data_IF_264523886978
#
_entry.id   IF_264523886978
#
_cell.length_a   1.000
_cell.length_b   1.000
_cell.length_c   1.000
_cell.angle_alpha   90.00
_cell.angle_beta   90.00
_cell.angle_gamma   90.00
#
_symmetry.space_group_name_H-M   'P 1'
#
loop_
_entity.id
_entity.type
_entity.pdbx_description
1 polymer ?
#
# COMPACT_ATOMS: atom_id res chain seq x y z
N UNK A 1 2.29 -23.31 -5.47
CA UNK A 1 3.15 -21.68 -4.63
C UNK A 1 1.37 -21.30 -3.59
N UNK A 2 1.65 -21.45 -2.52
CA UNK A 2 0.21 -21.01 -2.11
C UNK A 2 0.24 -19.44 -1.88
N UNK A 3 -0.69 -19.12 -2.56
CA UNK A 3 -1.00 -17.46 -2.16
C UNK A 3 -1.33 -17.25 -1.00
N UNK A 4 -1.41 -15.64 -0.61
CA UNK A 4 -2.08 -15.23 0.73
C UNK A 4 -1.89 -13.83 0.97
N UNK A 5 -3.52 -13.48 1.42
CA UNK A 5 -3.39 -12.23 2.17
C UNK A 5 -2.05 -11.80 2.56
N UNK A 6 -1.51 -10.67 3.10
CA UNK A 6 -0.31 -10.47 3.11
C UNK A 6 0.09 -8.80 3.47
N UNK A 7 1.27 -8.36 4.37
CA UNK A 7 1.46 -6.81 4.75
C UNK A 7 2.23 -6.36 4.15
N UNK A 8 2.78 -5.38 3.34
CA UNK A 8 3.43 -4.77 3.02
C UNK A 8 4.48 -3.58 3.79
N UNK A 9 5.21 -3.94 4.89
CA UNK A 9 6.23 -2.92 5.87
C UNK A 9 6.61 -1.85 4.76
N UNK A 10 5.91 -0.26 4.75
CA UNK A 10 6.51 0.66 4.09
C UNK A 10 6.79 1.68 5.20
N UNK A 11 6.42 1.13 6.71
CA UNK A 11 6.36 2.68 7.44
C UNK A 11 7.85 3.10 7.80
N UNK A 12 9.22 2.97 7.98
CA UNK A 12 10.08 3.23 8.36
C UNK A 12 11.51 2.79 7.67
N UNK A 13 12.80 3.58 8.42
CA UNK A 13 13.56 3.79 7.24
C UNK A 13 13.63 5.09 6.06
N UNK A 14 14.68 4.62 4.96
CA UNK A 14 14.29 5.05 3.77
C UNK A 14 12.87 5.23 3.39
N UNK A 15 11.58 4.71 3.48
CA UNK A 15 10.16 4.98 3.21
C UNK A 15 9.69 6.19 4.29
N UNK A 16 10.31 6.27 5.59
CA UNK A 16 9.77 7.19 5.94
C UNK A 16 10.70 8.88 5.51
N UNK A 17 11.66 8.71 4.90
CA UNK A 17 12.53 9.78 3.97
C UNK A 17 11.87 9.73 2.62
N UNK A 18 11.66 8.94 1.62
CA UNK A 18 11.13 9.40 0.20
C UNK A 18 9.70 8.50 0.10
N UNK A 19 8.81 9.20 -0.47
CA UNK A 19 7.77 9.51 -0.40
C UNK A 19 7.71 8.84 -2.05
N UNK A 20 8.47 8.78 -3.11
CA UNK A 20 8.46 8.06 -3.99
C UNK A 20 9.02 6.53 -4.15
N UNK A 21 9.90 6.53 -2.94
CA UNK A 21 10.01 4.75 -2.51
C UNK A 21 9.16 4.06 -2.39
N UNK A 22 8.19 4.80 -1.29
CA UNK A 22 7.16 4.35 -0.76
C UNK A 22 6.06 3.77 -1.96
N UNK A 23 5.42 4.81 -2.96
CA UNK A 23 4.72 4.43 -3.80
C UNK A 23 5.23 3.35 -4.79
N UNK A 24 7.06 3.47 -5.33
CA UNK A 24 7.36 2.27 -5.84
C UNK A 24 7.15 0.83 -4.96
N UNK A 25 7.30 0.50 -3.84
CA UNK A 25 7.87 -0.70 -3.62
C UNK A 25 6.27 -0.79 -3.21
N UNK A 26 5.18 0.06 -2.97
CA UNK A 26 3.65 -0.33 -2.73
C UNK A 26 3.08 -0.97 -4.22
N UNK A 27 3.49 -0.09 -5.61
CA UNK A 27 3.40 -0.71 -6.66
C UNK A 27 4.14 -2.48 -7.20
N UNK A 28 5.08 -2.54 -6.61
CA UNK A 28 5.76 -3.81 -6.05
C UNK A 28 5.11 -4.73 -5.70
N UNK A 29 4.66 -4.38 -4.61
CA UNK A 29 3.78 -5.49 -3.69
C UNK A 29 2.81 -5.54 -3.85
N UNK A 30 1.65 -4.29 -5.11
CA UNK A 30 -0.04 -5.19 -5.20
C UNK A 30 0.82 -6.15 -7.00
N UNK A 31 1.75 -5.98 -7.59
CA UNK A 31 2.10 -6.96 -8.83
C UNK A 31 2.67 -8.02 -8.04
N UNK A 32 3.20 -8.44 -7.09
CA UNK A 32 3.99 -9.55 -6.48
C UNK A 32 2.19 -10.58 -5.30
N UNK A 33 1.21 -9.67 -5.52
CA UNK A 33 0.16 -9.96 -5.09
C UNK A 33 -0.94 -10.59 -6.36
N UNK A 34 -1.07 -12.14 -6.11
CA UNK A 34 -2.15 -12.98 -6.65
C UNK A 34 -3.94 -12.50 -6.51
N UNK A 35 -4.13 -12.14 -7.85
CA UNK A 35 -5.47 -12.84 -8.20
C UNK A 35 -6.65 -13.07 -6.87
N UNK A 36 -7.83 -12.84 -6.43
CA UNK A 36 -8.04 -13.19 -5.37
C UNK A 36 -7.61 -12.94 -3.68
N UNK A 37 -6.69 -12.30 -3.47
CA UNK A 37 -6.01 -11.90 -2.69
C UNK A 37 -6.02 -10.27 -2.41
N UNK A 38 -5.09 -9.64 -0.67
CA UNK A 38 -4.82 -8.27 -0.48
C UNK A 38 -3.68 -7.93 -0.14
N UNK A 39 -3.15 -6.90 -0.29
CA UNK A 39 -2.23 -6.72 0.23
C UNK A 39 -2.10 -5.35 1.26
N UNK A 40 -1.48 -5.40 2.34
CA UNK A 40 -2.23 -3.84 3.13
C UNK A 40 -0.91 -3.33 3.01
N UNK A 41 -0.74 -2.01 2.18
CA UNK A 41 0.18 -1.08 2.66
C UNK A 41 0.48 -0.32 3.83
N UNK A 42 1.50 -0.51 4.46
CA UNK A 42 1.34 0.06 5.91
C UNK A 42 2.71 1.53 5.59
N UNK A 43 1.61 2.54 5.58
CA UNK A 43 2.93 3.84 5.24
C UNK A 43 3.28 4.50 6.11
N UNK A 44 4.50 5.37 6.09
CA UNK A 44 4.80 5.81 6.88
C UNK A 44 3.85 6.96 7.53
N UNK A 45 3.84 7.63 8.65
CA UNK A 45 3.16 8.64 9.37
C UNK A 45 3.28 10.59 8.66
N UNK A 46 4.66 10.76 8.74
CA UNK A 46 4.99 11.98 8.36
C UNK A 46 4.51 12.37 6.78
N UNK A 47 4.15 10.86 6.40
CA UNK A 47 3.54 11.88 4.63
C UNK A 47 1.83 11.86 4.93
N UNK A 48 1.50 11.73 6.11
CA UNK A 48 0.02 11.72 6.18
C UNK A 48 -1.06 10.37 5.83
N UNK A 49 -2.09 10.60 5.08
CA UNK A 49 -3.23 9.53 4.42
C UNK A 49 -2.58 9.44 3.50
N UNK A 50 -2.54 7.84 3.29
CA UNK A 50 -2.24 7.50 1.92
C UNK A 50 -3.26 7.61 0.56
N UNK A 51 -4.26 7.80 1.22
CA UNK A 51 -5.77 8.23 -0.06
C UNK A 51 -5.41 8.65 -0.78
N UNK A 52 -4.68 10.28 0.06
CA UNK A 52 -4.14 11.78 -0.75
C UNK A 52 -2.78 12.10 -1.26
N UNK A 53 -1.58 10.63 -1.57
CA UNK A 53 -0.84 10.75 -2.87
C UNK A 53 -0.72 8.80 -3.17
N UNK A 54 -1.11 8.13 -2.69
CA UNK A 54 -1.09 6.82 -3.28
C UNK A 54 -2.21 5.87 -4.10
N UNK A 55 -3.48 6.46 -3.67
CA UNK A 55 -4.92 5.97 -4.08
C UNK A 55 -4.92 6.74 -5.94
N UNK A 56 -4.56 7.70 -5.63
CA UNK A 56 -4.56 7.98 -7.31
C UNK A 56 -3.78 7.38 -8.10
N UNK A 57 -2.64 7.23 -8.00
CA UNK A 57 -1.59 6.38 -8.63
C UNK A 57 -2.00 4.96 -8.76
N UNK A 58 -2.58 4.32 -7.80
CA UNK A 58 -2.96 2.68 -7.66
C UNK A 58 -4.05 3.04 -9.00
N UNK A 59 -5.10 4.20 -8.73
CA UNK A 59 -6.31 4.20 -9.75
C UNK A 59 -5.97 4.51 -11.17
N UNK A 60 -4.23 5.28 -11.33
CA UNK A 60 -4.38 5.23 -12.76
C UNK A 60 -3.11 4.49 -13.20
N UNK A 61 -2.47 3.63 -12.56
CA UNK A 61 -2.12 1.94 -13.06
C UNK A 61 -2.85 1.15 -13.51
N UNK A 62 -4.25 1.35 -12.24
CA UNK A 62 -4.54 -0.58 -12.62
C UNK A 62 -6.30 -0.24 -12.48
N UNK A 63 -6.77 0.72 -12.62
CA UNK A 63 -7.91 1.28 -12.74
C UNK A 63 -8.97 0.07 -11.75
N UNK A 64 -9.77 -0.77 -12.67
CA UNK A 64 -11.12 -1.58 -12.09
C UNK A 64 -10.39 -2.61 -11.83
N UNK A 65 -8.92 -3.25 -12.06
CA UNK A 65 -8.51 -4.42 -11.70
C UNK A 65 -7.63 -4.49 -10.40
N UNK A 66 -8.49 -3.33 -9.34
CA UNK A 66 -7.85 -3.51 -7.86
C UNK A 66 -8.62 -2.58 -7.38
N UNK A 67 -9.17 -2.82 -5.89
CA UNK A 67 -9.61 -2.55 -5.17
C UNK A 67 -8.92 -1.86 -3.99
N UNK A 68 -8.97 -0.54 -3.71
CA UNK A 68 -8.16 0.16 -2.77
C UNK A 68 -9.03 0.70 -1.23
N UNK A 69 -8.77 0.69 -0.19
CA UNK A 69 -9.71 0.89 0.77
C UNK A 69 -8.67 1.28 1.90
N UNK A 70 -8.85 2.35 2.64
CA UNK A 70 -8.08 2.81 3.77
C UNK A 70 -8.84 1.88 4.81
N UNK A 71 -7.96 1.39 5.44
CA UNK A 71 -8.52 0.58 6.66
C UNK A 71 -8.18 0.99 8.33
N UNK A 72 -7.10 1.52 8.20
CA UNK A 72 -6.89 1.86 9.70
C UNK A 72 -5.56 3.39 9.83
N UNK A 73 -5.35 3.69 11.36
CA UNK A 73 -4.02 4.00 11.48
C UNK A 73 -3.47 3.00 12.45
N UNK A 74 -2.09 2.46 12.09
CA UNK A 74 -1.51 1.87 13.46
C UNK A 74 -1.34 2.41 14.84
N UNK A 75 -1.07 1.83 15.72
CA UNK A 75 -0.32 2.38 17.11
C UNK A 75 0.74 2.83 17.06
N UNK A 76 1.69 3.07 16.00
CA UNK A 76 2.43 2.87 15.37
C UNK A 76 2.83 4.68 14.96
N UNK A 77 1.05 5.07 14.42
CA UNK A 77 1.51 5.94 13.47
C UNK A 77 1.00 6.10 11.77
N UNK A 78 1.97 4.46 11.44
CA UNK A 78 1.39 4.20 10.55
C UNK A 78 -0.18 4.44 9.97
N UNK A 79 0.21 4.38 8.49
CA UNK A 79 -1.51 3.75 7.62
C UNK A 79 -1.22 2.83 7.18
N UNK A 80 -2.60 2.74 7.08
CA UNK A 80 -2.98 1.22 6.32
C UNK A 80 -3.58 1.13 5.35
N UNK A 81 -3.25 0.96 3.96
CA UNK A 81 -4.06 1.31 2.75
C UNK A 81 -4.20 -0.42 2.33
N UNK A 82 -5.56 -1.29 2.24
CA UNK A 82 -5.40 -1.97 1.69
C UNK A 82 -5.75 -2.23 0.23
N UNK A 83 -5.30 -2.98 -0.49
CA UNK A 83 -5.63 -3.27 -2.05
C UNK A 83 -5.83 -4.65 -2.29
N UNK A 84 -7.00 -4.82 -2.67
CA UNK A 84 -7.52 -6.22 -3.14
C UNK A 84 -7.29 -6.53 -4.98
N UNK A 85 -6.83 -7.47 -5.09
CA UNK A 85 -6.68 -7.75 -6.71
C UNK A 85 -7.62 -8.87 -7.34
#
# INVERSE_FOLDING_TARGET
>A
MEFKNWSASLEHGEYAEDRAFVIRHAIEAIDETAEGFYVNLVTPDVFGNPTDYLLSVIKDKYGDAVEAKYIDQCGCGGYVLRVFK
#
